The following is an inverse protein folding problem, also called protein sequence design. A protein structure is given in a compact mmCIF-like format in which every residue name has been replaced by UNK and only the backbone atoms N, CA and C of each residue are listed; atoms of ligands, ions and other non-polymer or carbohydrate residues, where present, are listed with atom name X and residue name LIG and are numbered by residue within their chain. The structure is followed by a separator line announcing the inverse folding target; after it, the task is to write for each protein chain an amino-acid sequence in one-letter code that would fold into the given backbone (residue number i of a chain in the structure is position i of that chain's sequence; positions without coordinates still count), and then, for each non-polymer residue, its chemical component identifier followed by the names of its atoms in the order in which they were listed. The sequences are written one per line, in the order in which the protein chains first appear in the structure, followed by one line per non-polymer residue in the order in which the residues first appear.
data_IF_257812844823
#
_entry.id   IF_257812844823
#
_cell.length_a   1.000
_cell.length_b   1.000
_cell.length_c   1.000
_cell.angle_alpha   90.00
_cell.angle_beta   90.00
_cell.angle_gamma   90.00
#
_symmetry.space_group_name_H-M   'P 1'
#
loop_
_entity.id
_entity.type
_entity.pdbx_description
1 polymer ?
#
# COMPACT_ATOMS: atom_id res chain seq x y z
N UNK A 1 -43.01 -60.11 8.00
CA UNK A 1 -42.97 -58.99 8.81
C UNK A 1 -41.42 -58.12 8.90
N UNK A 2 -41.49 -56.82 8.46
CA UNK A 2 -40.38 -55.81 8.52
C UNK A 2 -39.03 -56.43 8.29
N UNK A 3 -38.21 -55.42 7.53
CA UNK A 3 -38.46 -53.93 7.02
C UNK A 3 -36.86 -53.72 6.43
N UNK A 4 -36.63 -52.52 5.69
CA UNK A 4 -35.68 -52.25 5.18
C UNK A 4 -34.20 -52.68 5.02
N UNK A 5 -33.30 -52.28 3.88
CA UNK A 5 -33.69 -51.17 2.82
C UNK A 5 -32.08 -50.72 2.21
N UNK A 6 -32.27 -50.70 0.56
CA UNK A 6 -30.52 -49.90 0.26
C UNK A 6 -29.91 -50.94 -0.20
N UNK A 7 -29.95 -51.80 -1.51
CA UNK A 7 -29.76 -51.11 -2.73
C UNK A 7 -28.93 -50.41 -2.91
N UNK A 8 -27.44 -51.05 -3.02
CA UNK A 8 -26.20 -50.77 -3.75
C UNK A 8 -26.47 -51.06 -5.56
N UNK A 9 -26.43 -50.10 -6.83
CA UNK A 9 -26.63 -50.40 -8.12
C UNK A 9 -28.03 -49.97 -8.40
N UNK A 10 -29.06 -49.34 -9.11
CA UNK A 10 -28.68 -49.11 -10.62
C UNK A 10 -29.13 -48.04 -11.14
N UNK A 11 -28.07 -46.11 -10.23
CA UNK A 11 -28.09 -45.17 -10.84
C UNK A 11 -26.89 -44.61 -11.98
N UNK A 12 -26.72 -45.69 -12.90
CA UNK A 12 -25.60 -45.71 -13.70
C UNK A 12 -25.81 -45.72 -15.26
N UNK A 13 -27.29 -45.96 -15.64
CA UNK A 13 -27.79 -45.46 -16.70
C UNK A 13 -28.78 -44.44 -17.63
N UNK A 14 -29.09 -43.21 -16.31
CA UNK A 14 -29.75 -42.27 -16.69
C UNK A 14 -28.90 -40.74 -16.86
N UNK A 15 -27.80 -41.07 -16.88
CA UNK A 15 -26.93 -39.67 -17.47
C UNK A 15 -26.39 -40.27 -18.96
N UNK A 16 -27.11 -39.77 -19.90
CA UNK A 16 -26.72 -38.78 -21.09
C UNK A 16 -27.51 -37.87 -21.43
N UNK A 17 -28.78 -37.29 -20.77
CA UNK A 17 -29.49 -36.52 -21.55
C UNK A 17 -29.85 -35.21 -20.63
N UNK A 18 -28.50 -34.43 -20.13
CA UNK A 18 -28.33 -33.04 -19.52
C UNK A 18 -27.27 -32.75 -19.58
N UNK A 19 -26.36 -32.50 -21.08
CA UNK A 19 -25.26 -32.04 -21.54
C UNK A 19 -25.61 -31.20 -22.57
N UNK A 20 -26.67 -30.97 -23.10
CA UNK A 20 -27.23 -29.83 -24.40
C UNK A 20 -28.24 -29.01 -23.80
N UNK A 21 -28.11 -28.18 -22.23
CA UNK A 21 -28.72 -26.88 -22.04
C UNK A 21 -27.93 -25.98 -21.46
N UNK A 22 -26.43 -26.39 -21.52
CA UNK A 22 -25.52 -25.42 -21.37
C UNK A 22 -24.35 -24.91 -22.60
N UNK A 23 -24.81 -24.92 -23.61
CA UNK A 23 -23.92 -24.20 -24.29
C UNK A 23 -23.42 -23.00 -23.83
N UNK A 24 -22.24 -23.10 -23.04
CA UNK A 24 -21.71 -21.89 -22.71
C UNK A 24 -21.59 -21.38 -24.24
N UNK A 25 -22.15 -20.52 -24.81
CA UNK A 25 -21.58 -19.97 -25.82
C UNK A 25 -19.79 -19.82 -25.60
N UNK A 26 -19.20 -20.41 -26.13
CA UNK A 26 -17.95 -19.99 -26.21
C UNK A 26 -17.63 -18.73 -27.37
N UNK A 27 -17.50 -17.55 -27.00
CA UNK A 27 -17.52 -16.38 -27.26
C UNK A 27 -17.04 -16.46 -28.93
N UNK A 28 -17.15 -17.08 -29.89
CA UNK A 28 -16.92 -17.00 -31.54
C UNK A 28 -15.78 -15.96 -31.92
N UNK A 29 -14.66 -16.05 -31.43
CA UNK A 29 -13.60 -15.40 -32.97
C UNK A 29 -14.63 -14.02 -33.24
N UNK A 30 -14.38 -13.07 -32.84
CA UNK A 30 -15.27 -12.05 -32.87
C UNK A 30 -14.41 -11.34 -34.22
N UNK A 31 -14.77 -11.02 -34.86
CA UNK A 31 -14.23 -10.08 -36.67
C UNK A 31 -12.96 -9.14 -36.01
N UNK A 32 -11.76 -10.03 -35.97
CA UNK A 32 -10.58 -8.80 -35.64
C UNK A 32 -10.17 -7.78 -36.09
N UNK A 33 -11.04 -7.16 -37.41
CA UNK A 33 -10.67 -6.13 -38.23
C UNK A 33 -11.91 -5.03 -37.97
N UNK A 34 -12.98 -5.30 -36.91
CA UNK A 34 -14.22 -4.18 -36.78
C UNK A 34 -13.96 -3.95 -35.41
N UNK A 35 -13.22 -4.26 -34.46
CA UNK A 35 -13.20 -3.51 -33.34
C UNK A 35 -12.18 -3.16 -32.52
N UNK A 36 -12.14 -2.38 -31.64
CA UNK A 36 -10.75 -2.01 -31.08
C UNK A 36 -10.55 -2.19 -29.49
N UNK A 37 -9.42 -2.61 -29.00
CA UNK A 37 -9.45 -2.63 -27.09
C UNK A 37 -9.17 -1.49 -26.86
N UNK A 38 -9.65 -0.97 -25.58
CA UNK A 38 -9.21 -0.53 -25.24
C UNK A 38 -8.39 -0.59 -23.63
N UNK A 39 -6.78 -0.67 -23.63
CA UNK A 39 -6.27 -1.10 -22.09
C UNK A 39 -6.46 -0.05 -21.59
N UNK A 40 -6.78 0.20 -20.03
CA UNK A 40 -6.65 1.10 -19.25
C UNK A 40 -6.24 0.81 -18.35
N UNK A 41 -5.02 1.70 -17.98
CA UNK A 41 -4.29 1.38 -17.26
C UNK A 41 -4.11 2.69 -16.03
N UNK A 42 -5.02 2.54 -14.91
CA UNK A 42 -5.38 3.16 -13.60
C UNK A 42 -4.33 3.19 -12.85
N UNK A 43 -4.18 4.37 -12.43
CA UNK A 43 -3.13 4.93 -11.62
C UNK A 43 -3.47 5.55 -10.78
N UNK A 44 -2.66 5.82 -9.42
CA UNK A 44 -2.95 6.73 -8.55
C UNK A 44 -1.71 7.69 -8.28
N UNK A 45 -1.50 8.82 -8.02
CA UNK A 45 -0.88 9.77 -7.60
C UNK A 45 -1.25 10.29 -5.95
N UNK A 46 0.07 10.15 -5.12
CA UNK A 46 -0.28 10.58 -3.81
C UNK A 46 -0.18 11.92 -4.19
N UNK A 47 -1.35 12.64 -3.10
CA UNK A 47 -1.69 14.11 -2.99
C UNK A 47 -0.58 14.82 -2.78
N UNK A 48 0.22 14.57 -1.76
CA UNK A 48 1.29 15.49 -0.94
C UNK A 48 2.30 15.33 -2.77
N UNK A 49 2.43 14.74 -3.37
CA UNK A 49 3.19 14.07 -4.99
C UNK A 49 2.58 14.98 -5.96
N UNK A 50 1.06 15.33 -5.95
CA UNK A 50 0.26 15.65 -6.93
C UNK A 50 1.43 17.08 -7.67
N UNK A 51 1.82 17.18 -8.10
CA UNK A 51 2.40 18.20 -9.02
C UNK A 51 1.67 18.52 -10.18
N UNK A 52 1.41 19.45 -11.18
CA UNK A 52 0.91 20.03 -12.24
C UNK A 52 1.51 18.81 -13.13
N UNK A 53 3.07 18.32 -12.93
CA UNK A 53 3.85 18.15 -14.05
C UNK A 53 3.54 16.73 -14.08
N UNK A 54 3.01 15.92 -13.33
CA UNK A 54 2.67 14.16 -13.31
C UNK A 54 1.59 14.13 -14.89
N UNK A 55 2.37 14.64 -15.80
CA UNK A 55 1.51 14.70 -16.98
C UNK A 55 2.19 13.51 -18.18
N UNK A 56 1.17 12.93 -18.81
CA UNK A 56 1.13 11.96 -19.55
C UNK A 56 0.46 11.97 -20.69
N UNK A 57 0.62 12.49 -21.99
CA UNK A 57 -0.27 12.60 -22.91
C UNK A 57 -0.26 11.24 -23.56
N UNK A 58 -1.82 11.00 -23.58
CA UNK A 58 -2.31 9.20 -23.75
C UNK A 58 -2.57 9.57 -25.18
N UNK A 59 -1.55 8.90 -26.03
CA UNK A 59 -1.20 9.40 -27.81
C UNK A 59 -1.55 7.63 -28.15
N UNK A 60 -2.24 7.00 -27.15
CA UNK A 60 -3.23 5.49 -27.31
C UNK A 60 -1.98 4.36 -27.79
N UNK A 61 -0.65 4.74 -26.88
CA UNK A 61 0.25 3.40 -27.29
C UNK A 61 0.67 3.17 -26.11
N UNK A 62 1.16 2.13 -26.01
CA UNK A 62 1.83 1.89 -24.13
C UNK A 62 3.23 2.32 -24.05
N UNK A 63 2.84 2.47 -22.49
CA UNK A 63 4.56 3.24 -22.38
C UNK A 63 5.80 1.86 -22.10
N UNK A 64 6.57 1.77 -22.75
CA UNK A 64 7.37 0.82 -22.41
C UNK A 64 8.70 0.91 -21.07
N UNK A 65 8.35 -0.18 -20.80
CA UNK A 65 8.60 -0.34 -18.86
C UNK A 65 10.23 -0.08 -18.93
N UNK A 66 11.32 0.12 -20.09
CA UNK A 66 12.38 0.64 -20.24
C UNK A 66 12.63 1.86 -20.41
N UNK A 67 11.42 2.73 -20.53
CA UNK A 67 11.11 4.00 -21.43
C UNK A 67 11.66 4.98 -19.59
N UNK A 68 12.04 5.90 -19.34
CA UNK A 68 12.14 6.84 -18.29
C UNK A 68 10.76 7.81 -18.87
N UNK A 69 10.09 7.26 -18.55
CA UNK A 69 8.30 7.67 -18.40
C UNK A 69 8.31 8.06 -16.99
N UNK A 70 8.06 9.78 -17.03
CA UNK A 70 7.43 9.90 -15.72
C UNK A 70 6.38 9.71 -14.85
N UNK A 71 5.41 9.25 -15.43
CA UNK A 71 4.17 8.69 -15.27
C UNK A 71 4.41 7.07 -13.97
N UNK A 72 4.79 6.72 -15.22
CA UNK A 72 5.12 4.64 -14.28
C UNK A 72 5.88 5.02 -12.76
N UNK A 73 7.06 5.92 -13.26
CA UNK A 73 7.79 6.23 -11.65
C UNK A 73 7.33 7.08 -10.48
N UNK A 74 6.37 7.86 -10.86
CA UNK A 74 5.72 8.53 -10.03
C UNK A 74 4.48 8.37 -9.57
N UNK A 75 4.23 7.75 -9.97
CA UNK A 75 2.38 6.75 -10.09
C UNK A 75 2.50 5.27 -9.81
N UNK A 76 1.38 5.09 -8.61
CA UNK A 76 1.28 3.56 -8.47
C UNK A 76 0.58 2.59 -9.25
N UNK A 77 -0.20 1.49 -9.79
CA UNK A 77 -0.99 1.16 -9.88
C UNK A 77 -2.22 1.03 -9.02
N UNK A 78 -3.93 0.74 -9.22
CA UNK A 78 -4.51 0.96 -8.59
C UNK A 78 -5.43 0.30 -9.39
N UNK A 79 -6.03 -1.00 -8.31
CA UNK A 79 -6.79 -2.12 -8.83
C UNK A 79 -8.47 -1.32 -7.77
N UNK A 80 -9.53 -2.14 -8.11
CA UNK A 80 -10.76 -2.32 -7.65
C UNK A 80 -12.09 -0.72 -8.63
N UNK A 81 -10.43 -0.04 -9.50
CA UNK A 81 -11.38 0.95 -9.80
C UNK A 81 -11.92 0.27 -10.75
N UNK A 82 -13.64 0.59 -11.34
CA UNK A 82 -14.75 -0.08 -12.06
C UNK A 82 -14.62 1.18 -13.06
N UNK A 83 -14.95 0.80 -14.59
CA UNK A 83 -15.34 1.82 -15.68
C UNK A 83 -16.76 0.76 -16.53
N UNK A 84 -17.34 2.06 -17.06
CA UNK A 84 -18.29 1.97 -17.55
C UNK A 84 -18.10 2.95 -18.97
N UNK A 85 -18.46 2.20 -20.34
CA UNK A 85 -18.49 2.40 -21.76
C UNK A 85 -19.78 2.78 -22.05
N UNK A 86 -19.77 3.74 -22.47
CA UNK A 86 -20.71 4.34 -23.16
C UNK A 86 -21.08 5.02 -24.39
N UNK A 87 -22.21 4.66 -25.35
CA UNK A 87 -22.23 4.87 -26.48
C UNK A 87 -22.50 6.47 -26.71
N UNK A 88 -21.18 7.73 -27.45
CA UNK A 88 -21.83 9.00 -27.59
C UNK A 88 -21.64 9.62 -29.07
N UNK A 89 -21.35 8.18 -30.02
CA UNK A 89 -21.74 9.10 -31.47
C UNK A 89 -22.83 9.70 -31.77
N UNK A 90 -24.19 9.44 -31.82
CA UNK A 90 -25.04 10.53 -31.59
C UNK A 90 -25.03 11.72 -31.13
N UNK A 91 -24.63 11.61 -29.89
CA UNK A 91 -24.27 12.94 -28.91
C UNK A 91 -23.48 13.80 -29.54
N UNK A 92 -22.16 13.20 -29.92
CA UNK A 92 -20.81 14.26 -31.08
C UNK A 92 -21.50 13.98 -32.24
N UNK A 93 -22.15 13.46 -32.75
CA UNK A 93 -22.69 13.87 -34.76
C UNK A 93 -23.53 15.37 -34.50
N UNK A 94 -24.20 15.61 -33.12
CA UNK A 94 -25.07 16.85 -32.73
C UNK A 94 -24.26 18.10 -32.78
N UNK A 95 -23.10 18.16 -32.47
CA UNK A 95 -22.36 19.03 -32.39
C UNK A 95 -21.50 19.29 -33.61
N UNK A 96 -21.11 17.97 -34.17
CA UNK A 96 -20.25 18.45 -35.57
C UNK A 96 -20.49 20.06 -36.22
N UNK A 97 -19.76 20.08 -36.49
CA UNK A 97 -19.84 21.67 -37.30
C UNK A 97 -19.93 23.18 -36.08
N UNK A 98 -20.46 22.54 -34.74
CA UNK A 98 -20.08 23.91 -34.05
C UNK A 98 -18.90 23.85 -33.18
N UNK A 99 -17.75 22.39 -33.11
CA UNK A 99 -16.54 22.31 -32.60
C UNK A 99 -15.58 21.44 -32.86
N UNK A 100 -14.74 21.74 -32.87
CA UNK A 100 -13.99 20.57 -32.97
C UNK A 100 -13.92 19.55 -32.10
N UNK A 101 -13.03 18.11 -32.48
CA UNK A 101 -13.01 17.22 -31.91
C UNK A 101 -12.04 17.42 -30.46
N UNK A 102 -10.80 18.11 -30.81
CA UNK A 102 -10.28 18.61 -29.58
C UNK A 102 -11.18 19.25 -28.51
N UNK A 103 -11.71 20.40 -29.11
CA UNK A 103 -12.86 20.53 -28.21
C UNK A 103 -13.59 20.23 -27.52
N UNK A 104 -14.37 19.08 -28.31
CA UNK A 104 -15.20 18.30 -27.99
C UNK A 104 -14.78 17.72 -26.67
N UNK A 105 -13.83 16.91 -26.67
CA UNK A 105 -13.05 16.61 -25.79
C UNK A 105 -12.50 16.88 -24.30
N UNK A 106 -11.98 18.30 -25.02
CA UNK A 106 -11.81 19.11 -23.63
C UNK A 106 -12.78 19.54 -23.01
N UNK A 107 -14.07 19.37 -23.37
CA UNK A 107 -15.09 19.76 -22.94
C UNK A 107 -15.67 19.25 -21.38
N UNK A 108 -15.95 17.73 -21.90
CA UNK A 108 -16.41 16.28 -21.31
C UNK A 108 -15.08 16.48 -20.43
N UNK A 109 -13.79 16.50 -20.55
CA UNK A 109 -13.13 16.56 -19.85
C UNK A 109 -12.83 17.72 -18.47
N UNK A 110 -13.43 18.90 -18.56
CA UNK A 110 -13.33 19.93 -18.06
C UNK A 110 -14.75 19.65 -17.22
N UNK A 111 -16.13 18.48 -17.29
CA UNK A 111 -17.19 18.41 -16.38
C UNK A 111 -16.74 17.93 -15.77
N UNK A 112 -17.88 18.35 -14.19
CA UNK A 112 -17.71 17.58 -13.23
C UNK A 112 -18.25 16.00 -13.27
N UNK A 113 -18.22 15.60 -11.98
CA UNK A 113 -18.95 14.25 -12.35
C UNK A 113 -20.10 14.54 -12.17
N UNK A 114 -21.07 15.02 -11.71
CA UNK A 114 -22.20 15.02 -11.50
C UNK A 114 -22.77 15.41 -12.87
N UNK A 115 -22.62 16.27 -13.71
CA UNK A 115 -22.53 16.82 -15.01
C UNK A 115 -22.30 15.55 -16.20
N UNK A 116 -21.58 14.95 -15.75
CA UNK A 116 -21.24 13.57 -16.63
C UNK A 116 -22.37 12.64 -16.60
N UNK A 117 -23.10 12.91 -15.24
CA UNK A 117 -24.09 11.48 -14.78
C UNK A 117 -25.15 12.11 -15.24
N UNK A 118 -25.98 13.60 -15.26
CA UNK A 118 -26.86 14.32 -15.80
C UNK A 118 -27.04 13.59 -17.30
N UNK A 119 -25.79 14.20 -18.36
CA UNK A 119 -25.52 13.96 -19.30
C UNK A 119 -25.76 12.34 -20.04
N UNK A 120 -25.63 11.74 -18.90
CA UNK A 120 -25.67 10.21 -19.34
C UNK A 120 -27.51 9.65 -19.55
N UNK A 121 -27.64 10.65 -18.18
CA UNK A 121 -29.13 10.11 -17.59
C UNK A 121 -29.98 10.94 -19.00
N UNK A 122 -29.88 11.91 -19.17
CA UNK A 122 -30.70 12.94 -20.06
C UNK A 122 -30.57 12.46 -21.69
N UNK A 123 -29.49 12.04 -22.02
CA UNK A 123 -29.53 11.55 -23.35
C UNK A 123 -29.61 10.12 -23.26
N UNK A 124 -29.60 9.36 -22.32
CA UNK A 124 -29.96 7.33 -22.25
C UNK A 124 -29.02 6.82 -22.87
N UNK A 125 -27.88 7.28 -22.80
CA UNK A 125 -26.64 6.55 -23.37
C UNK A 125 -26.35 5.83 -23.23
N UNK A 126 -26.78 4.51 -24.26
CA UNK A 126 -26.38 3.59 -24.62
C UNK A 126 -25.38 2.80 -23.68
N UNK A 127 -25.19 1.51 -23.04
CA UNK A 127 -23.94 1.02 -22.34
C UNK A 127 -23.36 -0.06 -23.51
N UNK A 128 -22.09 0.20 -23.55
CA UNK A 128 -21.07 -1.11 -24.12
C UNK A 128 -20.37 -1.50 -23.26
N UNK A 129 -21.16 -2.82 -23.87
CA UNK A 129 -21.30 -4.18 -22.36
C UNK A 129 -21.18 -3.75 -21.16
N UNK A 130 -20.58 -4.92 -20.39
CA UNK A 130 -20.88 -5.09 -18.61
C UNK A 130 -19.50 -3.89 -18.23
N UNK A 131 -19.51 -3.24 -16.96
CA UNK A 131 -18.34 -2.45 -16.51
C UNK A 131 -17.22 -3.30 -15.82
N UNK A 132 -16.19 -2.96 -16.41
CA UNK A 132 -14.79 -3.56 -16.19
C UNK A 132 -14.26 -3.49 -14.77
N UNK A 133 -13.32 -3.98 -13.97
CA UNK A 133 -12.98 -3.32 -12.96
C UNK A 133 -11.49 -4.01 -13.19
N UNK A 134 -10.47 -2.66 -12.69
CA UNK A 134 -8.95 -2.58 -12.96
C UNK A 134 -8.80 -3.76 -11.77
N UNK A 135 -7.45 -4.69 -12.23
CA UNK A 135 -7.22 -5.92 -11.92
C UNK A 135 -5.58 -5.85 -12.06
N UNK A 136 -5.07 -7.21 -12.02
CA UNK A 136 -3.91 -8.07 -12.62
C UNK A 136 -3.66 -8.58 -13.70
N UNK A 137 -3.40 -8.02 -14.43
CA UNK A 137 -3.90 -8.35 -15.89
C UNK A 137 -3.07 -9.64 -16.45
N UNK A 138 -4.17 -11.11 -16.74
CA UNK A 138 -3.60 -12.22 -16.66
C UNK A 138 -3.58 -11.93 -18.46
N UNK A 139 -4.18 -11.36 -19.59
CA UNK A 139 -4.12 -11.79 -20.31
C UNK A 139 -2.77 -11.05 -21.30
N UNK A 140 -2.57 -9.81 -21.00
CA UNK A 140 -1.30 -9.24 -21.80
C UNK A 140 -0.11 -8.89 -20.69
N UNK A 141 -0.08 -9.36 -19.18
CA UNK A 141 0.90 -9.65 -18.73
C UNK A 141 1.42 -8.46 -18.21
N UNK A 142 -0.05 -7.22 -18.19
CA UNK A 142 0.95 -5.67 -17.99
C UNK A 142 0.64 -5.62 -16.52
N UNK A 143 0.41 -6.06 -15.52
CA UNK A 143 0.94 -6.40 -14.52
C UNK A 143 -0.74 -5.39 -13.48
N UNK A 144 -0.30 -5.39 -12.24
CA UNK A 144 -1.40 -4.39 -11.91
C UNK A 144 -2.43 -3.22 -12.60
N UNK A 145 -3.46 -3.02 -12.37
CA UNK A 145 -4.14 -1.70 -12.43
C UNK A 145 -5.07 -1.55 -13.62
N UNK A 146 -5.27 -3.00 -14.09
CA UNK A 146 -5.26 -2.99 -15.76
C UNK A 146 -7.06 -3.31 -15.83
N UNK A 147 -7.37 -2.50 -16.96
CA UNK A 147 -9.25 -3.41 -17.00
C UNK A 147 -9.23 -3.05 -18.64
N UNK A 148 -9.82 -3.71 -19.37
CA UNK A 148 -9.68 -4.04 -20.79
C UNK A 148 -11.13 -3.98 -21.35
N UNK A 149 -11.76 -3.24 -22.16
CA UNK A 149 -12.67 -2.98 -22.93
C UNK A 149 -12.92 -3.37 -24.02
N UNK A 150 -13.74 -4.08 -24.86
CA UNK A 150 -13.83 -4.13 -26.52
C UNK A 150 -14.71 -3.71 -26.82
N UNK A 151 -14.29 -2.77 -28.49
CA UNK A 151 -15.78 -1.98 -28.70
C UNK A 151 -15.68 -2.44 -30.33
N UNK A 152 -16.77 -1.78 -30.76
CA UNK A 152 -17.09 -1.76 -32.85
C UNK A 152 -16.25 -0.69 -32.52
N UNK A 153 -15.70 -0.39 -34.02
CA UNK A 153 -14.75 0.81 -34.60
C UNK A 153 -15.95 1.97 -35.24
N UNK A 154 -17.20 1.16 -35.44
CA UNK A 154 -17.90 2.03 -36.25
C UNK A 154 -19.35 1.57 -35.02
N UNK A 155 -20.23 3.29 -34.93
CA UNK A 155 -21.55 2.64 -35.13
C UNK A 155 -22.81 3.11 -35.97
N UNK A 156 -23.10 1.75 -36.69
CA UNK A 156 -23.63 2.30 -38.53
C UNK A 156 -22.52 2.35 -39.20
N UNK A 157 -22.82 3.54 -40.18
CA UNK A 157 -21.80 3.80 -40.98
C UNK A 157 -20.64 4.88 -40.42
N UNK A 158 -20.63 5.55 -39.42
CA UNK A 158 -19.88 5.85 -38.46
C UNK A 158 -19.17 5.75 -38.08
N UNK A 159 -17.51 6.81 -38.11
CA UNK A 159 -16.88 6.38 -36.81
C UNK A 159 -17.59 6.64 -35.19
N UNK A 160 -17.03 5.41 -34.44
CA UNK A 160 -18.01 5.28 -33.28
C UNK A 160 -16.90 6.14 -32.01
N UNK A 161 -18.03 6.85 -31.30
CA UNK A 161 -17.59 7.71 -29.86
C UNK A 161 -17.78 7.18 -29.08
N UNK A 162 -17.03 7.00 -28.09
CA UNK A 162 -16.77 6.51 -26.77
C UNK A 162 -16.88 7.25 -25.32
N UNK A 163 -18.00 7.23 -24.56
CA UNK A 163 -17.74 7.62 -22.93
C UNK A 163 -17.11 6.58 -22.17
N UNK A 164 -15.72 6.11 -21.49
CA UNK A 164 -15.55 5.56 -20.77
C UNK A 164 -15.43 6.24 -19.41
N UNK A 165 -16.26 5.99 -18.51
CA UNK A 165 -16.45 6.37 -17.17
C UNK A 165 -16.40 6.18 -15.81
N UNK A 166 -15.37 6.35 -14.72
CA UNK A 166 -15.08 5.28 -14.11
C UNK A 166 -16.34 5.92 -13.13
N UNK A 167 -17.00 4.81 -12.84
CA UNK A 167 -17.80 4.52 -11.58
C UNK A 167 -18.02 4.67 -10.35
N UNK A 168 -16.44 3.79 -10.22
CA UNK A 168 -16.18 3.85 -8.76
C UNK A 168 -15.05 3.23 -8.28
N UNK A 169 -14.49 3.28 -6.99
CA UNK A 169 -12.91 2.44 -6.37
C UNK A 169 -13.61 1.94 -5.51
N UNK A 170 -13.70 0.55 -5.55
CA UNK A 170 -13.55 -0.59 -4.52
C UNK A 170 -13.30 -0.21 -3.25
N UNK A 171 -14.48 0.33 -1.59
CA UNK A 171 -14.05 0.45 -0.78
C UNK A 171 -13.20 -0.75 0.02
N UNK A 172 -13.11 -1.82 -0.46
CA UNK A 172 -12.33 -2.88 -0.26
C UNK A 172 -10.79 -2.44 -0.40
N UNK A 173 -10.12 -1.52 -1.09
CA UNK A 173 -9.26 -0.99 -1.42
C UNK A 173 -9.00 -0.62 -0.20
N UNK A 174 -10.00 0.27 0.69
CA UNK A 174 -9.60 0.72 1.86
C UNK A 174 -8.69 2.48 1.88
N UNK A 175 -8.75 2.75 0.42
CA UNK A 175 -8.29 3.90 0.12
C UNK A 175 -9.21 4.94 -0.18
N UNK A 176 -8.66 5.75 0.76
CA UNK A 176 -10.01 7.47 0.09
C UNK A 176 -9.04 7.98 -1.06
N UNK A 177 -10.25 7.70 -2.23
CA UNK A 177 -9.74 8.16 -3.63
C UNK A 177 -10.72 9.15 -3.89
N UNK A 178 -9.91 9.99 -3.96
CA UNK A 178 -10.70 11.47 -4.59
C UNK A 178 -11.53 11.61 -5.69
N UNK A 179 -12.55 10.79 -6.30
CA UNK A 179 -13.06 10.89 -8.04
C UNK A 179 -13.94 11.70 -7.82
N UNK A 180 -14.23 12.71 -7.04
CA UNK A 180 -14.85 13.75 -7.60
C UNK A 180 -13.69 14.91 -8.06
N UNK A 181 -12.84 14.97 -7.99
CA UNK A 181 -11.87 15.77 -7.97
C UNK A 181 -11.02 15.14 -8.93
N UNK A 182 -10.61 14.16 -9.57
CA UNK A 182 -9.33 14.07 -9.97
C UNK A 182 -9.65 13.20 -11.04
N UNK A 183 -10.52 12.18 -11.13
CA UNK A 183 -11.22 11.25 -12.32
C UNK A 183 -11.82 11.73 -13.46
N UNK A 184 -10.81 12.11 -14.52
CA UNK A 184 -11.40 12.40 -15.63
C UNK A 184 -12.20 11.75 -16.24
N UNK A 185 -13.37 12.45 -17.01
CA UNK A 185 -14.13 11.40 -17.82
C UNK A 185 -13.00 11.47 -19.32
N UNK A 186 -13.07 9.89 -20.00
CA UNK A 186 -12.51 9.72 -21.47
C UNK A 186 -13.36 9.36 -22.45
N UNK A 187 -13.21 10.54 -23.27
CA UNK A 187 -13.80 10.95 -24.46
C UNK A 187 -12.71 10.43 -25.89
N UNK A 188 -13.16 8.72 -26.22
CA UNK A 188 -12.42 8.09 -27.53
C UNK A 188 -13.36 8.28 -28.57
N UNK A 189 -12.77 9.39 -29.62
CA UNK A 189 -13.31 9.30 -31.34
C UNK A 189 -12.33 8.66 -31.83
N UNK A 190 -12.94 7.52 -32.44
CA UNK A 190 -12.52 6.78 -33.25
C UNK A 190 -12.26 7.50 -34.81
N UNK A 191 -11.25 7.13 -35.79
CA UNK A 191 -10.40 5.91 -35.66
C UNK A 191 -9.32 7.01 -34.75
N UNK A 192 -8.17 6.00 -33.73
CA UNK A 192 -7.09 6.73 -33.31
C UNK A 192 -6.00 6.27 -34.16
N UNK A 193 -4.62 7.13 -34.62
CA UNK A 193 -3.95 6.40 -35.64
C UNK A 193 -2.82 5.98 -35.16
N UNK A 194 -1.44 5.63 -34.86
CA UNK A 194 -0.37 5.74 -34.48
C UNK A 194 0.27 6.97 -34.86
N UNK A 195 0.73 7.38 -33.99
CA UNK A 195 1.59 9.05 -34.30
C UNK A 195 2.37 9.31 -34.68
N UNK A 196 3.37 7.67 -35.03
CA UNK A 196 4.52 7.78 -35.50
C UNK A 196 4.36 7.08 -37.16
N UNK A 197 2.93 6.70 -37.51
CA UNK A 197 2.49 6.47 -38.77
C UNK A 197 1.06 6.80 -38.44
N UNK A 198 0.87 7.58 -39.03
CA UNK A 198 -0.91 8.26 -39.61
C UNK A 198 -1.15 7.37 -40.01
N UNK A 199 -1.12 6.70 -40.82
CA UNK A 199 -1.81 5.62 -42.02
C UNK A 199 -2.68 4.53 -41.29
N UNK A 200 -1.94 3.86 -40.45
CA UNK A 200 -2.26 2.73 -39.34
C UNK A 200 -3.17 3.03 -38.12
N UNK A 201 -3.98 2.66 -38.15
CA UNK A 201 -5.15 2.85 -36.90
C UNK A 201 -5.31 1.91 -35.82
N UNK A 202 -4.91 2.39 -34.91
CA UNK A 202 -4.46 1.23 -33.81
C UNK A 202 -5.74 0.54 -33.16
N UNK A 203 -5.12 -1.05 -33.20
CA UNK A 203 -6.54 -1.69 -32.96
C UNK A 203 -6.43 -1.54 -31.11
N UNK A 204 -5.60 -1.76 -30.75
CA UNK A 204 -5.16 -1.16 -29.34
C UNK A 204 -4.48 -0.17 -28.50
N UNK A 205 -5.68 0.47 -28.09
CA UNK A 205 -5.65 2.02 -27.63
C UNK A 205 -5.15 1.87 -25.72
N UNK A 206 -4.14 1.94 -25.44
CA UNK A 206 -3.56 2.42 -24.15
C UNK A 206 -4.27 3.85 -23.24
N UNK A 207 -4.40 3.69 -22.13
CA UNK A 207 -5.10 5.03 -21.54
C UNK A 207 -4.59 4.81 -20.40
N UNK A 208 -3.92 6.21 -19.94
CA UNK A 208 -3.34 6.37 -18.36
C UNK A 208 -4.57 7.07 -17.66
N UNK A 209 -5.83 6.22 -17.17
CA UNK A 209 -6.45 7.36 -16.53
C UNK A 209 -5.83 7.83 -14.78
N UNK A 210 -5.89 8.63 -14.15
CA UNK A 210 -5.47 8.90 -12.68
C UNK A 210 -6.65 8.94 -11.56
N UNK A 211 -6.13 9.15 -10.62
CA UNK A 211 -6.86 9.35 -9.28
C UNK A 211 -5.72 10.04 -8.66
N UNK A 212 -6.64 11.24 -7.28
CA UNK A 212 -5.65 11.34 -6.43
C UNK A 212 -6.04 10.98 -5.44
N UNK A 213 -4.93 9.16 -4.44
CA UNK A 213 -5.47 9.02 -3.25
C UNK A 213 -4.89 10.15 -2.09
N UNK A 214 -5.52 10.16 -0.82
CA UNK A 214 -5.17 11.02 0.31
C UNK A 214 -4.14 9.64 1.18
N UNK A 215 -2.65 9.71 0.88
CA UNK A 215 -2.13 8.62 1.63
C UNK A 215 -0.41 9.84 2.65
N UNK A 216 -0.58 9.27 3.85
CA UNK A 216 0.18 9.45 4.81
C UNK A 216 1.28 8.37 5.02
N UNK A 217 2.67 9.16 5.06
CA UNK A 217 3.76 8.64 6.26
C UNK A 217 4.20 9.43 7.19
N UNK A 218 3.42 8.78 8.43
CA UNK A 218 3.69 9.07 9.86
C UNK A 218 4.89 9.19 10.20
N UNK A 219 5.29 10.30 11.15
CA UNK A 219 6.99 10.19 11.65
C UNK A 219 5.92 10.71 13.50
N UNK A 220 7.33 10.56 14.23
CA UNK A 220 7.67 11.55 15.32
C UNK A 220 8.83 11.29 16.00
N UNK A 221 9.21 12.10 16.70
CA UNK A 221 10.48 12.18 17.74
C UNK A 221 10.40 11.54 18.97
N UNK A 222 10.95 10.63 19.19
CA UNK A 222 11.20 9.53 20.41
C UNK A 222 12.43 10.22 21.02
N UNK A 223 11.84 10.64 22.76
CA UNK A 223 12.63 11.39 23.48
C UNK A 223 12.51 11.12 25.01
N UNK A 224 13.81 10.81 25.55
CA UNK A 224 13.53 10.55 26.72
C UNK A 224 14.14 11.90 27.62
N UNK A 225 13.49 12.06 29.00
CA UNK A 225 13.68 13.01 30.35
C UNK A 225 13.23 12.19 30.98
N UNK A 226 13.71 12.90 32.37
CA UNK A 226 13.90 12.60 34.22
C UNK A 226 11.84 12.65 34.48
N UNK A 227 12.05 11.94 35.09
CA UNK A 227 10.71 11.43 35.65
C UNK A 227 9.49 12.55 36.62
N UNK A 228 8.58 12.74 35.16
CA UNK A 228 7.52 14.26 35.93
C UNK A 228 8.44 15.68 35.88
N UNK A 229 9.59 15.17 34.60
CA UNK A 229 10.06 16.43 34.42
C UNK A 229 9.57 17.09 33.52
N UNK A 230 9.77 18.99 33.07
CA UNK A 230 8.81 19.86 31.76
C UNK A 230 9.73 19.92 30.99
N UNK A 231 11.17 19.44 30.98
CA UNK A 231 12.54 19.35 30.14
C UNK A 231 12.24 18.65 28.88
N UNK A 232 12.74 19.25 27.76
CA UNK A 232 12.77 18.73 26.20
C UNK A 232 13.17 17.34 26.38
N UNK A 233 14.04 16.97 27.14
CA UNK A 233 15.02 16.07 27.11
C UNK A 233 15.61 15.95 26.26
N UNK A 234 16.35 14.37 25.96
CA UNK A 234 17.21 13.93 24.75
C UNK A 234 16.78 12.80 23.51
N UNK A 235 16.97 13.25 21.75
CA UNK A 235 16.72 12.18 21.14
C UNK A 235 17.14 10.82 21.51
N UNK A 236 16.33 9.68 21.40
CA UNK A 236 16.47 8.01 21.73
C UNK A 236 16.94 7.78 20.51
N UNK A 237 18.33 7.18 20.09
CA UNK A 237 18.86 5.98 19.18
C UNK A 237 18.03 4.68 19.76
N UNK A 238 17.73 4.22 18.58
CA UNK A 238 17.46 2.55 18.79
C UNK A 238 16.40 1.78 19.59
N UNK A 239 15.29 2.97 19.99
CA UNK A 239 14.44 2.73 20.59
C UNK A 239 12.92 1.68 19.39
N UNK A 240 12.74 0.52 18.93
CA UNK A 240 12.51 -0.52 18.06
C UNK A 240 10.53 -0.18 18.53
N UNK A 241 10.04 0.23 17.54
CA UNK A 241 8.92 0.19 17.28
C UNK A 241 7.78 -0.50 16.41
N UNK A 242 6.68 -1.37 16.49
CA UNK A 242 6.01 -1.72 15.58
C UNK A 242 4.49 -1.06 15.25
N UNK A 243 3.99 -1.10 13.83
CA UNK A 243 3.08 -0.26 13.59
C UNK A 243 1.96 -1.14 13.92
N UNK A 244 0.90 -0.82 14.39
CA UNK A 244 -0.15 -2.30 14.36
C UNK A 244 -1.71 -1.08 14.24
N UNK A 245 -2.79 -2.11 13.16
CA UNK A 245 -4.51 -1.21 13.53
C UNK A 245 -4.99 -2.98 14.50
N UNK A 246 -6.21 -1.60 14.78
CA UNK A 246 -7.45 -2.22 15.85
C UNK A 246 -8.34 -3.10 14.70
N UNK A 247 -8.39 -4.60 14.35
CA UNK A 247 -9.65 -5.16 13.42
C UNK A 247 -10.51 -6.14 14.64
N UNK A 248 -11.74 -5.67 14.84
CA UNK A 248 -12.56 -6.30 15.69
C UNK A 248 -12.27 -6.57 16.79
N UNK A 249 -11.61 -5.47 17.70
CA UNK A 249 -10.33 -5.64 19.11
C UNK A 249 -9.37 -6.27 18.80
N UNK A 250 -8.78 -6.86 18.28
CA UNK A 250 -7.54 -7.72 17.67
C UNK A 250 -6.36 -6.65 16.95
N UNK A 251 -5.18 -6.80 17.48
CA UNK A 251 -3.72 -6.14 17.00
C UNK A 251 -3.42 -6.86 15.83
N UNK A 252 -3.53 -6.18 14.33
CA UNK A 252 -2.70 -6.84 13.44
C UNK A 252 -1.66 -5.52 13.11
N UNK A 253 -0.69 -6.62 12.94
CA UNK A 253 0.69 -5.35 13.03
C UNK A 253 1.26 -5.37 10.91
N UNK A 254 1.52 -4.12 11.05
CA UNK A 254 2.35 -3.76 9.48
C UNK A 254 3.29 -5.08 9.07
N UNK A 255 2.70 -5.80 8.25
CA UNK A 255 3.89 -6.79 6.98
C UNK A 255 5.01 -6.01 6.38
N UNK A 256 6.10 -6.96 6.74
CA UNK A 256 7.54 -6.15 5.77
C UNK A 256 7.14 -6.59 4.52
N UNK A 257 6.30 -6.69 4.03
CA UNK A 257 6.25 -7.07 2.33
C UNK A 257 5.93 -5.51 1.81
N UNK A 258 6.63 -4.95 0.80
CA UNK A 258 6.35 -4.09 0.21
C UNK A 258 4.54 -3.89 -0.21
N UNK A 259 4.31 -2.67 -0.22
CA UNK A 259 3.06 -2.61 -0.75
C UNK A 259 2.71 -2.88 -2.08
N UNK A 260 1.62 -3.71 -1.74
CA UNK A 260 1.52 -3.94 -3.35
C UNK A 260 -0.20 -3.18 -3.75
N UNK A 261 -0.64 -2.55 -4.80
CA UNK A 261 -1.79 -2.02 -4.77
C UNK A 261 -1.70 -1.28 -4.15
N UNK A 262 -1.17 -0.45 -3.35
CA UNK A 262 -1.09 1.11 -2.28
C UNK A 262 -1.71 -0.19 -1.39
N UNK A 263 -1.90 -1.61 -0.95
CA UNK A 263 -2.51 -1.37 0.51
C UNK A 263 -1.59 -2.11 1.14
N UNK A 264 -1.39 -1.80 2.33
CA UNK A 264 -0.64 -2.91 3.23
C UNK A 264 -1.14 -3.88 4.06
N UNK A 265 -0.38 -4.72 3.77
CA UNK A 265 -0.43 -6.43 4.38
C UNK A 265 -0.61 -5.63 6.09
N UNK A 266 -1.67 -6.68 6.62
CA UNK A 266 -1.91 -6.82 7.90
C UNK A 266 -1.67 -8.24 8.51
N UNK A 267 -1.09 -8.32 9.95
CA UNK A 267 -0.66 -10.18 10.14
C UNK A 267 -0.44 -10.19 11.48
N UNK A 268 -1.60 -11.29 12.30
CA UNK A 268 -0.96 -11.21 13.88
C UNK A 268 0.48 -12.09 13.61
N UNK A 269 0.82 -11.61 14.56
CA UNK A 269 2.14 -11.98 14.98
C UNK A 269 2.64 -13.26 15.57
N UNK A 270 3.59 -14.03 14.51
CA UNK A 270 3.79 -15.61 15.47
C UNK A 270 3.98 -15.36 16.74
N UNK A 271 3.51 -16.65 16.97
CA UNK A 271 3.41 -16.23 18.88
C UNK A 271 3.20 -15.59 20.14
N UNK A 272 2.41 -14.55 18.76
CA UNK A 272 1.83 -13.06 20.13
C UNK A 272 3.44 -12.10 19.80
N UNK A 273 4.65 -12.74 19.25
CA UNK A 273 5.73 -11.98 19.15
C UNK A 273 6.09 -10.75 18.09
N UNK A 274 5.33 -9.46 18.09
CA UNK A 274 5.53 -8.85 17.00
C UNK A 274 7.11 -8.46 17.02
N UNK A 275 7.73 -8.57 18.03
CA UNK A 275 9.35 -8.27 18.07
C UNK A 275 10.50 -9.04 17.28
N UNK A 276 10.21 -10.68 18.05
CA UNK A 276 11.07 -11.72 17.36
C UNK A 276 10.03 -12.13 15.87
N UNK A 277 9.13 -11.59 15.46
CA UNK A 277 8.23 -12.07 13.99
C UNK A 277 8.96 -11.33 13.38
N UNK A 278 9.81 -12.18 11.90
CA UNK A 278 10.36 -11.26 11.13
C UNK A 278 9.79 -10.77 10.30
N UNK A 279 8.47 -10.83 9.69
CA UNK A 279 7.67 -10.54 9.43
C UNK A 279 6.94 -9.49 9.39
N UNK A 280 6.76 -9.10 10.46
CA UNK A 280 6.79 -7.46 11.11
C UNK A 280 7.43 -6.29 11.10
N UNK A 281 7.39 -5.53 10.22
CA UNK A 281 7.65 -4.31 9.66
C UNK A 281 8.16 -3.86 11.14
N UNK A 282 9.39 -3.16 10.78
CA UNK A 282 10.23 -2.99 12.57
C UNK A 282 10.76 -1.22 12.22
N UNK A 283 9.81 -0.61 13.53
CA UNK A 283 10.61 0.99 13.20
C UNK A 283 11.88 1.06 14.27
N UNK A 284 12.85 1.95 13.59
CA UNK A 284 13.67 2.41 14.82
C UNK A 284 13.93 3.57 14.51
N UNK A 285 13.90 4.57 15.74
CA UNK A 285 14.60 5.49 16.06
C UNK A 285 16.13 6.01 16.03
N UNK A 286 16.20 6.57 15.05
CA UNK A 286 17.48 7.38 14.56
C UNK A 286 18.46 8.27 15.73
N UNK A 287 19.44 8.60 15.36
CA UNK A 287 20.41 9.73 16.10
C UNK A 287 19.24 10.87 16.21
N UNK A 288 18.41 11.51 15.88
CA UNK A 288 17.63 12.45 16.10
C UNK A 288 16.64 11.90 17.04
N UNK A 289 15.91 10.78 17.33
CA UNK A 289 15.10 10.35 17.89
C UNK A 289 13.84 9.87 16.52
N UNK A 290 14.22 10.07 15.64
CA UNK A 290 13.28 10.05 14.35
C UNK A 290 12.49 8.78 14.16
N UNK A 291 11.52 8.26 14.31
CA UNK A 291 10.64 7.23 14.05
C UNK A 291 9.81 7.63 12.94
N UNK A 292 10.40 6.84 11.65
CA UNK A 292 9.36 7.47 10.42
C UNK A 292 8.79 6.16 9.40
N UNK A 293 7.65 5.69 8.72
CA UNK A 293 7.66 4.65 8.06
C UNK A 293 8.68 4.15 7.26
N UNK A 294 9.24 5.57 6.72
CA UNK A 294 10.01 5.18 5.69
C UNK A 294 9.78 5.18 4.27
N UNK A 295 8.52 5.78 4.53
CA UNK A 295 8.07 5.93 2.66
C UNK A 295 6.77 4.92 2.74
N UNK A 296 6.73 4.07 3.85
CA UNK A 296 5.51 3.09 4.04
C UNK A 296 4.24 4.38 4.01
N UNK A 297 3.05 4.64 3.00
CA UNK A 297 2.10 4.88 2.90
C UNK A 297 0.83 4.54 3.33
N UNK A 298 0.33 5.04 4.71
CA UNK A 298 -0.91 4.39 5.17
C UNK A 298 -1.88 5.18 4.47
N UNK A 299 -2.97 5.12 4.43
CA UNK A 299 -4.53 5.73 4.47
C UNK A 299 -5.14 5.90 5.57
N UNK A 300 -6.43 6.79 5.16
CA UNK A 300 -7.18 7.34 6.44
C UNK A 300 -7.59 5.80 7.59
N UNK A 301 -7.34 6.63 8.77
CA UNK A 301 -7.76 5.24 9.71
C UNK A 301 -7.25 6.28 11.14
N UNK A 302 -7.11 4.46 11.86
CA UNK A 302 -6.60 5.11 13.23
C UNK A 302 -5.61 3.49 13.47
N UNK A 303 -4.40 3.97 13.81
CA UNK A 303 -3.14 3.02 13.62
C UNK A 303 -2.66 3.43 15.25
N UNK A 304 -1.46 2.92 15.36
CA UNK A 304 -0.99 2.42 16.55
C UNK A 304 0.67 2.04 16.25
N UNK A 305 1.49 2.92 17.02
CA UNK A 305 3.08 2.47 17.26
C UNK A 305 3.06 2.02 18.24
N UNK A 306 3.55 1.30 18.54
CA UNK A 306 3.59 0.07 19.82
C UNK A 306 5.41 -0.37 20.30
N UNK A 307 5.95 0.62 21.31
CA UNK A 307 7.04 0.24 21.38
C UNK A 307 7.44 -1.19 22.36
N UNK A 308 8.38 -1.83 21.23
CA UNK A 308 8.32 -2.92 21.02
C UNK A 308 10.07 -3.34 22.16
N UNK A 309 10.60 -2.42 22.35
CA UNK A 309 12.19 -2.35 23.02
C UNK A 309 12.63 -1.11 22.95
N UNK A 310 13.12 -0.71 24.21
CA UNK A 310 13.52 0.74 24.86
C UNK A 310 15.60 0.84 24.77
N UNK A 311 15.48 1.34 24.84
CA UNK A 311 16.86 1.56 24.91
C UNK A 311 16.94 1.57 26.80
N UNK A 312 18.49 1.54 27.27
CA UNK A 312 19.18 1.63 28.74
C UNK A 312 18.56 2.98 29.17
N UNK A 313 18.16 2.37 30.78
CA UNK A 313 17.86 3.18 31.66
C UNK A 313 16.53 4.03 31.34
N UNK A 314 16.25 3.60 30.51
CA UNK A 314 15.04 4.42 29.78
C UNK A 314 13.87 3.64 29.91
N UNK A 315 12.59 3.58 30.87
CA UNK A 315 11.16 2.64 31.19
C UNK A 315 10.04 2.77 29.67
N UNK A 316 9.90 1.69 28.90
CA UNK A 316 8.57 1.57 28.12
C UNK A 316 7.18 1.74 28.87
N UNK A 317 6.61 3.36 28.41
CA UNK A 317 5.27 2.88 29.59
C UNK A 317 4.16 2.43 28.92
N UNK A 318 2.81 2.83 29.89
CA UNK A 318 1.71 1.99 29.24
C UNK A 318 1.32 2.72 28.33
N UNK A 319 1.41 4.33 27.43
CA UNK A 319 0.90 4.74 27.04
C UNK A 319 1.75 4.89 25.46
N UNK A 320 2.95 4.44 26.09
CA UNK A 320 3.99 3.57 24.24
C UNK A 320 4.13 2.71 23.91
N UNK A 321 3.07 1.64 24.86
CA UNK A 321 2.67 0.50 24.08
C UNK A 321 1.62 0.79 23.14
N UNK A 322 0.66 1.75 22.84
CA UNK A 322 -0.21 2.29 21.96
C UNK A 322 -0.81 3.94 21.89
N UNK A 323 0.77 4.15 21.01
CA UNK A 323 0.78 5.43 20.35
C UNK A 323 -0.08 5.66 19.42
N UNK A 324 -1.27 6.29 19.59
CA UNK A 324 -2.13 6.87 18.75
C UNK A 324 -1.62 7.67 17.19
N UNK A 325 -2.10 7.08 15.88
CA UNK A 325 -1.18 7.89 14.78
C UNK A 325 -3.01 8.09 14.64
N UNK A 326 -3.34 9.33 14.28
CA UNK A 326 -5.09 9.65 13.27
C UNK A 326 -4.50 10.15 12.17
N UNK A 327 -4.80 9.33 11.01
CA UNK A 327 -4.53 9.91 9.71
C UNK A 327 -6.17 10.66 9.37
N UNK A 328 -6.36 11.70 8.85
CA UNK A 328 -7.82 12.00 8.52
C UNK A 328 -8.18 11.92 6.88
N UNK A 329 -9.65 11.61 6.33
CA UNK A 329 -9.97 11.22 5.35
C UNK A 329 -9.63 12.01 4.33
N UNK A 330 -9.10 13.63 4.38
CA UNK A 330 -8.71 14.73 3.40
C UNK A 330 -8.06 15.70 4.48
N UNK A 331 -7.53 16.39 3.00
CA UNK A 331 -6.78 17.56 3.41
C UNK A 331 -6.91 18.47 4.08
N UNK A 332 -8.82 18.87 4.06
CA UNK A 332 -9.55 19.67 4.69
C UNK A 332 -10.44 19.63 5.03
N UNK A 333 -11.23 19.83 6.35
CA UNK A 333 -12.28 20.56 6.68
C UNK A 333 -13.43 21.00 5.67
N UNK A 334 -14.80 20.75 5.98
CA UNK A 334 -15.73 21.37 5.41
C UNK A 334 -15.43 22.89 5.28
N UNK A 335 -14.99 23.34 6.23
CA UNK A 335 -14.80 24.67 6.51
C UNK A 335 -13.18 25.20 5.45
N UNK A 336 -12.81 24.35 5.46
CA UNK A 336 -11.66 24.90 4.35
C UNK A 336 -9.81 24.75 5.19
N UNK A 337 -10.23 24.38 6.45
CA UNK A 337 -9.48 24.36 7.62
C UNK A 337 -8.33 23.16 7.39
N UNK A 338 -7.11 23.22 7.07
CA UNK A 338 -6.37 22.05 7.35
C UNK A 338 -6.46 21.02 7.93
N UNK A 339 -6.78 19.66 7.64
CA UNK A 339 -6.66 18.36 8.92
C UNK A 339 -5.00 17.78 8.52
N UNK A 340 -4.70 17.82 9.90
CA UNK A 340 -3.23 17.46 10.07
C UNK A 340 -3.11 15.74 10.40
N UNK A 341 -2.41 14.96 10.19
CA UNK A 341 -2.05 13.88 11.03
C UNK A 341 -1.87 14.16 12.40
N UNK A 342 -2.38 13.15 12.95
CA UNK A 342 -1.66 13.53 14.83
C UNK A 342 -1.26 12.51 14.68
N UNK A 343 -0.01 12.56 15.55
CA UNK A 343 0.61 11.43 16.63
C UNK A 343 0.31 11.20 18.09
N UNK A 344 0.30 10.86 18.68
CA UNK A 344 -0.35 10.83 20.07
C UNK A 344 -1.04 12.23 20.65
N UNK A 345 -2.40 12.42 19.82
CA UNK A 345 -3.01 13.93 19.89
C UNK A 345 -2.26 14.88 19.57
N UNK A 346 -0.56 14.55 18.83
CA UNK A 346 0.05 16.51 18.44
C UNK A 346 -0.16 16.25 17.16
N UNK A 347 -0.31 17.41 16.33
CA UNK A 347 -0.36 17.85 14.60
C UNK A 347 1.13 16.93 14.56
N UNK A 348 1.15 16.62 13.31
CA UNK A 348 2.54 16.33 12.53
C UNK A 348 2.37 17.24 11.20
N UNK A 349 3.85 17.87 11.06
CA UNK A 349 3.85 18.37 10.15
C UNK A 349 3.68 17.91 8.66
N UNK A 350 3.38 18.58 7.71
CA UNK A 350 3.30 17.28 6.50
C UNK A 350 4.84 17.31 5.81
N UNK A 351 4.68 16.52 5.10
CA UNK A 351 5.97 16.14 4.30
C UNK A 351 6.41 17.20 3.01
N UNK A 352 7.63 17.65 3.16
CA UNK A 352 8.15 18.33 1.82
C UNK A 352 8.83 17.02 1.04
N UNK A 353 7.97 17.07 -0.12
CA UNK A 353 8.48 16.40 -1.24
C UNK A 353 8.86 14.66 -0.36
N UNK A 354 7.71 14.16 -0.05
CA UNK A 354 8.07 13.01 0.33
C UNK A 354 9.09 12.37 1.96
N UNK A 355 10.00 13.92 2.25
CA UNK A 355 10.23 14.22 3.20
C UNK A 355 10.14 15.04 5.00
N UNK A 356 10.56 14.53 5.73
CA UNK A 356 10.43 15.30 7.03
C UNK A 356 10.92 16.64 6.99
N UNK A 357 9.85 17.43 7.17
CA UNK A 357 9.99 18.83 7.05
C UNK A 357 11.26 19.26 7.96
N UNK A 358 12.22 20.01 7.74
CA UNK A 358 13.26 20.95 8.77
C UNK A 358 12.80 21.65 9.66
N UNK A 359 11.37 21.99 9.79
CA UNK A 359 10.72 22.73 10.92
C UNK A 359 10.49 21.47 11.84
N UNK A 360 9.96 20.34 11.15
CA UNK A 360 9.44 19.17 12.12
C UNK A 360 11.21 18.73 13.17
N UNK A 361 12.32 18.94 12.67
CA UNK A 361 13.32 18.66 13.51
C UNK A 361 13.69 19.59 14.34
N UNK A 362 14.09 20.85 14.22
CA UNK A 362 13.94 22.37 14.29
C UNK A 362 12.91 21.74 15.82
N UNK A 363 11.55 21.49 16.23
CA UNK A 363 10.81 21.80 17.03
C UNK A 363 10.64 20.16 17.66
N UNK A 364 10.76 19.35 17.00
CA UNK A 364 11.27 17.74 17.16
C UNK A 364 9.75 17.51 17.68
N UNK A 365 8.79 17.54 16.63
CA UNK A 365 7.47 17.13 16.63
C UNK A 365 7.01 16.99 15.56
N UNK A 366 6.40 15.90 15.66
CA UNK A 366 4.95 15.16 17.13
C UNK A 366 6.80 14.52 17.69
N UNK A 367 6.42 14.75 19.31
CA UNK A 367 7.44 14.05 20.50
C UNK A 367 6.51 13.19 21.15
N UNK A 368 7.33 11.70 21.50
CA UNK A 368 6.90 10.94 22.50
C UNK A 368 8.13 10.56 23.09
N UNK A 369 7.67 10.74 24.80
CA UNK A 369 8.75 10.84 25.97
C UNK A 369 8.89 9.58 26.20
N UNK A 370 9.93 8.57 27.07
CA UNK A 370 10.11 7.55 27.65
C UNK A 370 10.57 8.60 29.05
N UNK A 371 10.38 8.19 30.46
CA UNK A 371 10.61 8.64 31.45
C UNK A 371 12.25 8.02 32.10
N UNK A 372 12.94 8.42 32.31
CA UNK A 372 14.24 7.29 32.84
C UNK A 372 13.91 7.20 34.11
N UNK A 373 14.36 5.82 34.25
CA UNK A 373 14.32 5.56 35.20
C UNK A 373 15.53 5.74 36.80
N UNK A 374 14.72 6.10 38.09
CA UNK A 374 15.82 6.35 38.94
C UNK A 374 16.26 5.23 39.45
N UNK A 375 18.12 4.92 39.17
CA UNK A 375 18.23 3.54 40.13
C UNK A 375 18.10 3.32 41.65
N UNK A 376 17.78 4.69 42.33
CA UNK A 376 17.00 4.76 43.73
C UNK A 376 16.34 3.56 43.73
N UNK A 377 15.47 3.49 43.76
CA UNK A 377 13.89 2.32 43.94
C UNK A 377 13.97 1.30 43.71
N UNK A 378 15.34 0.39 43.36
CA UNK A 378 15.61 -0.99 43.12
C UNK A 378 16.90 -1.25 44.77
N UNK A 379 17.77 -0.60 45.23
CA UNK A 379 18.18 -0.68 46.16
C UNK A 379 17.05 -0.41 47.39
N UNK A 380 16.24 0.66 47.72
CA UNK A 380 16.13 0.86 48.89
C UNK A 380 14.58 -0.44 48.76
N UNK A 381 14.18 -1.07 47.92
CA UNK A 381 13.20 -2.35 47.93
C UNK A 381 13.96 -3.37 48.32
N UNK A 382 15.30 -3.67 48.51
CA UNK A 382 16.21 -4.74 49.10
C UNK A 382 16.47 -4.20 50.11
N UNK A 383 16.46 -2.80 50.44
CA UNK A 383 16.88 -2.90 51.98
C UNK A 383 15.55 -2.77 52.96
N UNK A 384 14.78 -2.55 52.59
CA UNK A 384 13.30 -2.81 53.39
C UNK A 384 12.68 -4.32 53.39
N UNK A 385 13.28 -5.28 53.02
CA UNK A 385 13.37 -6.95 52.77
C UNK A 385 14.47 -7.35 54.17
N UNK A 386 14.84 -6.77 54.55
CA UNK A 386 15.57 -6.82 55.66
C UNK A 386 15.62 -5.96 56.73
N UNK A 387 15.01 -6.03 57.59
CA UNK A 387 14.50 -6.11 59.05
C UNK A 387 14.29 -7.24 59.81
N UNK A 388 14.88 -7.78 60.45
CA UNK A 388 14.68 -8.97 61.12
C UNK A 388 13.98 -8.95 62.37
N UNK A 389 12.78 -9.72 62.92
CA UNK A 389 12.61 -10.31 64.30
C UNK A 389 14.21 -11.19 64.96
N UNK A 390 14.36 -10.42 65.93
CA UNK A 390 14.94 -10.80 66.76
C UNK A 390 16.13 -12.18 66.49
N UNK A 391 17.00 -12.45 67.79
CA UNK A 391 17.99 -13.30 68.15
C UNK A 391 18.09 -14.19 68.91
N UNK A 392 18.25 -15.35 68.47
CA UNK A 392 18.84 -16.39 69.10
C UNK A 392 20.04 -17.60 68.38
N UNK A 393 21.10 -17.36 69.11
CA UNK A 393 22.10 -18.24 68.82
C UNK A 393 22.21 -19.18 70.56
N UNK A 394 23.06 -20.63 70.26
CA UNK A 394 23.20 -21.59 68.67
C UNK A 394 22.87 -22.93 69.71
N UNK A 395 22.62 -23.69 68.73
CA UNK A 395 23.36 -25.32 68.91
C UNK A 395 23.82 -26.07 67.69
N UNK A 396 25.28 -26.44 67.73
CA UNK A 396 26.10 -27.15 67.13
C UNK A 396 25.15 -28.49 67.22
N UNK A 397 25.60 -29.04 65.32
CA UNK A 397 25.87 -30.66 64.90
C UNK A 397 26.20 -30.90 63.65
N UNK A 398 27.23 -31.05 63.68
CA UNK A 398 28.26 -31.80 62.60
C UNK A 398 27.81 -32.79 61.93
N UNK A 399 27.70 -32.86 60.81
CA UNK A 399 28.21 -34.11 59.96
C UNK A 399 27.53 -34.50 58.19
N UNK A 400 28.69 -34.56 57.21
CA UNK A 400 29.08 -35.01 56.48
C UNK A 400 28.23 -34.88 54.88
N UNK A 401 28.37 -34.80 53.52
CA UNK A 401 29.53 -35.30 53.14
C UNK A 401 29.36 -34.72 51.72
N UNK A 402 30.65 -34.19 50.97
CA UNK A 402 31.22 -33.57 50.05
C UNK A 402 30.99 -34.80 48.31
N UNK A 403 31.01 -34.66 47.32
CA UNK A 403 32.16 -33.56 46.99
C UNK A 403 31.80 -33.16 45.64
N UNK A 404 32.73 -31.71 45.20
CA UNK A 404 32.52 -31.55 43.88
C UNK A 404 33.43 -31.99 42.76
N UNK A 405 32.77 -31.84 41.75
CA UNK A 405 33.97 -32.22 40.45
C UNK A 405 34.16 -31.12 40.00
N UNK A 406 35.96 -30.71 39.79
CA UNK A 406 36.79 -30.19 38.63
C UNK A 406 37.24 -30.63 37.70
N UNK A 407 36.98 -30.88 36.43
CA UNK A 407 38.00 -31.53 35.40
C UNK A 407 37.39 -30.20 34.16
N UNK A 408 38.71 -29.37 33.81
CA UNK A 408 39.75 -29.37 32.72
C UNK A 408 39.67 -29.17 31.83
N UNK A 409 39.04 -28.10 31.05
CA UNK A 409 39.80 -27.42 29.44
C UNK A 409 40.04 -28.59 28.14
N UNK A 410 39.13 -28.22 27.46
CA UNK A 410 39.73 -28.27 26.27
C UNK A 410 39.78 -27.57 24.99
N UNK A 411 40.90 -27.02 25.04
CA UNK A 411 41.34 -26.05 23.96
C UNK A 411 41.31 -26.40 22.49
N UNK A 412 40.00 -25.90 21.62
CA UNK A 412 40.73 -25.99 20.35
C UNK A 412 40.40 -25.07 19.78
N UNK A 413 41.88 -24.25 19.19
CA UNK A 413 41.69 -23.21 18.24
C UNK A 413 42.35 -24.00 17.26
N UNK A 414 41.49 -23.55 15.94
CA UNK A 414 42.26 -23.44 14.82
C UNK A 414 41.34 -22.70 13.58
N UNK A 415 41.19 -21.77 12.99
CA UNK A 415 41.51 -21.03 12.33
C UNK A 415 41.65 -22.23 10.58
N UNK A 416 40.11 -20.96 10.00
CA UNK A 416 40.27 -21.64 8.78
C UNK A 416 38.45 -21.43 8.47
N UNK A 417 37.81 -20.47 8.32
CA UNK A 417 37.33 -20.12 7.19
C UNK A 417 37.50 -18.16 7.07
N UNK A 418 38.92 -17.49 6.89
CA UNK A 418 39.04 -16.41 6.21
C UNK A 418 39.36 -16.46 4.84
N UNK A 419 39.41 -17.74 4.71
CA UNK A 419 39.97 -18.02 3.24
C UNK A 419 38.85 -18.15 2.29
N UNK A 420 37.43 -17.13 1.90
CA UNK A 420 37.00 -17.43 1.04
C UNK A 420 36.56 -15.31 0.58
N UNK A 421 37.13 -15.24 0.96
CA UNK A 421 36.90 -13.41 1.03
C UNK A 421 38.52 -12.97 0.07
N UNK A 422 39.81 -13.77 0.55
CA UNK A 422 40.73 -13.17 0.09
C UNK A 422 40.75 -14.16 -1.49
N UNK A 423 40.32 -15.07 -1.55
CA UNK A 423 40.20 -15.44 -2.89
C UNK A 423 39.36 -15.14 -3.98
N UNK A 424 38.19 -14.72 -4.02
CA UNK A 424 37.74 -13.60 -5.02
C UNK A 424 38.05 -12.15 -5.20
N UNK A 425 38.71 -11.61 -4.88
CA UNK A 425 38.60 -10.35 -5.00
C UNK A 425 40.64 -10.45 -5.83
N UNK A 426 40.59 -11.52 -6.55
CA UNK A 426 42.47 -11.50 -7.06
C UNK A 426 41.93 -11.94 -8.59
N UNK A 427 40.72 -12.67 -8.57
CA UNK A 427 40.24 -12.76 -9.78
C UNK A 427 39.49 -12.04 -10.80
N UNK A 428 39.17 -11.27 -10.47
CA UNK A 428 38.45 -9.65 -10.83
C UNK A 428 39.40 -8.90 -11.11
N UNK A 429 40.74 -8.66 -11.02
CA UNK A 429 42.01 -7.96 -11.53
C UNK A 429 42.56 -8.14 -12.68
N UNK A 430 42.66 -9.50 -12.62
CA UNK A 430 43.59 -9.99 -13.84
C UNK A 430 42.81 -10.32 -14.89
N UNK A 431 41.46 -10.51 -15.42
CA UNK A 431 40.62 -10.15 -16.62
C UNK A 431 40.38 -9.07 -17.31
N UNK A 432 41.11 -8.10 -16.95
CA UNK A 432 40.76 -6.76 -17.58
C UNK A 432 42.41 -6.38 -18.69
N UNK A 433 43.02 -6.90 -18.70
CA UNK A 433 44.10 -6.46 -19.35
C UNK A 433 44.53 -6.82 -20.78
N UNK A 434 43.36 -7.81 -21.34
CA UNK A 434 43.36 -8.34 -22.69
C UNK A 434 42.48 -8.79 -23.49
N UNK A 435 42.36 -7.55 -24.15
CA UNK A 435 41.43 -7.35 -25.30
C UNK A 435 41.37 -5.94 -25.53
N UNK A 436 41.79 -4.92 -25.93
CA UNK A 436 41.77 -5.19 -28.12
C UNK A 436 41.26 -6.30 -28.46
#
# INVERSE_FOLDING_TARGET
MKKVGMLLLPILIFLPIVTALFSVKSHAQENAGNTVEFILHKRMVRDVDYTEEVFHQNDGLEIATDQKDTLLSQTEPLNGATFQMYELTDYYEKQKGQMTSEKFVQNFAAMDRSTINEQIASENLEKVGPPVTTAFDQVGNLGDGIARITAPKKNQDRDAVYLIFEESVDRETGLDVDLDQHAIPIVAILPIVDPMDHTNELSQIHIYPKNVGYLRDPYFFKYGRQQGSQETGVPLQGVVFALYQLIEGKKYYLDMSPSIDLKNKWIEPQANDPLGDVNVSKFISDKAGLVTTGGRLLPAGTYYFEELKSVDDYTISKENKKIEVVIPRSWQNADGQPNYVTVNGQEMAELESGNVPKVAYTEAKPRVYNEKTDKKTIEDSNKQANLTPDRQEPKEYTWLSYPKANETKSLISLIGIVLIIGAGLKLKKERGEKNE
#
